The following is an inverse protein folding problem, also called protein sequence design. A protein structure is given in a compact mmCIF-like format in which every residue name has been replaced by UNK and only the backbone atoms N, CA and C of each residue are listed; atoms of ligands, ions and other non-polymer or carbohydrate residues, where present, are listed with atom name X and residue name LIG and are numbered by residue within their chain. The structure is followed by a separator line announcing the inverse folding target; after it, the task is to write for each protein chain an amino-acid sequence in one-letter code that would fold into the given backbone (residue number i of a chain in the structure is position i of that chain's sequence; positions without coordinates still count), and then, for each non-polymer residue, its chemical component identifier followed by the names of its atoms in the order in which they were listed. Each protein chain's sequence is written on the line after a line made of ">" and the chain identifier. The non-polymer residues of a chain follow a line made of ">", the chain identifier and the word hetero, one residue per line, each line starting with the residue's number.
data_IF_855568517785
#
_entry.id   IF_855568517785
#
_cell.length_a   1.000
_cell.length_b   1.000
_cell.length_c   1.000
_cell.angle_alpha   90.00
_cell.angle_beta   90.00
_cell.angle_gamma   90.00
#
_symmetry.space_group_name_H-M   'P 1'
#
loop_
_entity.id
_entity.type
_entity.pdbx_description
1 polymer ?
#
# COMPACT_ATOMS: atom_id res chain seq x y z
N UNK A 1 16.69 10.67 2.58
CA UNK A 1 16.60 10.38 4.33
C UNK A 1 15.37 9.38 4.45
N UNK A 2 15.53 8.95 5.40
CA UNK A 2 14.12 7.84 5.87
C UNK A 2 14.10 8.37 7.68
N UNK A 3 12.85 8.62 7.80
CA UNK A 3 12.04 8.31 9.56
C UNK A 3 11.54 6.97 8.87
N UNK A 4 12.33 6.58 10.56
CA UNK A 4 11.63 5.21 10.76
C UNK A 4 10.83 5.43 12.51
N UNK A 5 9.87 4.69 12.63
CA UNK A 5 8.86 5.13 13.64
C UNK A 5 8.93 3.51 14.54
N UNK A 6 8.85 2.54 14.16
CA UNK A 6 8.89 1.40 14.17
C UNK A 6 9.23 1.35 15.75
N UNK A 7 10.30 1.61 16.40
CA UNK A 7 10.26 1.78 17.95
C UNK A 7 9.79 3.30 18.76
N UNK A 8 8.94 3.56 18.10
CA UNK A 8 7.84 4.57 18.86
C UNK A 8 6.37 4.20 19.36
N UNK A 9 6.56 3.97 20.19
CA UNK A 9 4.60 3.09 20.51
C UNK A 9 3.60 3.92 20.83
N UNK A 10 3.66 5.61 20.74
CA UNK A 10 2.68 6.53 20.54
C UNK A 10 2.79 7.44 19.94
N UNK A 11 3.48 7.03 18.77
CA UNK A 11 3.52 8.46 17.70
C UNK A 11 2.65 8.03 16.74
N UNK A 12 1.20 9.06 16.45
CA UNK A 12 0.42 8.48 15.43
C UNK A 12 0.22 9.51 14.33
N UNK A 13 1.29 10.35 14.59
CA UNK A 13 0.96 11.48 13.44
C UNK A 13 2.78 11.56 13.13
N UNK A 14 3.18 11.34 11.60
CA UNK A 14 4.13 11.49 11.00
C UNK A 14 3.67 13.04 10.07
N UNK A 15 4.47 13.37 10.26
CA UNK A 15 4.99 14.72 8.90
C UNK A 15 6.16 15.18 8.50
N UNK A 16 6.50 14.85 7.12
CA UNK A 16 8.09 15.04 6.61
C UNK A 16 7.54 16.17 6.36
N UNK A 17 8.72 17.15 6.12
CA UNK A 17 8.94 18.34 5.32
C UNK A 17 10.25 18.54 4.68
N UNK A 18 10.27 19.36 4.02
CA UNK A 18 11.37 19.93 2.85
C UNK A 18 10.99 19.73 1.70
N UNK A 19 12.52 20.72 0.62
CA UNK A 19 12.15 20.12 -1.14
C UNK A 19 13.55 19.72 -1.12
N UNK A 20 14.35 19.36 -0.78
CA UNK A 20 15.71 19.14 -0.75
C UNK A 20 15.80 17.71 -1.35
N UNK A 21 14.86 17.03 -1.40
CA UNK A 21 14.93 15.59 -2.02
C UNK A 21 13.89 14.20 -1.27
N UNK A 22 13.84 13.39 -1.56
CA UNK A 22 13.04 12.24 -0.66
C UNK A 22 13.51 11.76 0.87
N UNK A 23 12.34 11.96 1.53
CA UNK A 23 12.33 11.67 2.39
C UNK A 23 11.50 10.12 2.83
N UNK A 24 11.50 9.03 2.80
CA UNK A 24 11.36 7.93 3.01
C UNK A 24 10.59 7.34 4.66
N UNK A 25 9.11 6.96 4.61
CA UNK A 25 8.89 6.88 5.88
C UNK A 25 8.58 5.22 5.96
N UNK A 26 8.68 4.72 7.28
CA UNK A 26 8.48 3.50 8.22
C UNK A 26 7.79 4.16 9.40
N UNK A 27 6.26 3.28 9.34
CA UNK A 27 5.30 3.74 10.66
C UNK A 27 6.04 2.62 11.89
N UNK A 28 4.92 2.81 12.62
CA UNK A 28 4.84 1.80 14.21
C UNK A 28 3.30 0.97 13.64
N UNK A 29 3.20 -0.13 14.71
CA UNK A 29 2.51 -0.90 14.88
C UNK A 29 0.67 0.03 14.76
N UNK A 30 0.46 0.99 15.25
CA UNK A 30 -0.88 2.19 15.40
C UNK A 30 -1.62 2.37 14.66
N UNK A 31 -2.61 2.98 14.38
CA UNK A 31 -3.47 4.23 13.24
C UNK A 31 -2.76 5.07 12.68
N UNK A 32 -1.64 5.30 12.18
CA UNK A 32 -1.23 6.39 12.07
C UNK A 32 -1.57 7.51 10.76
N UNK A 33 -1.46 8.94 11.11
CA UNK A 33 -1.60 9.67 9.76
C UNK A 33 0.21 10.02 9.45
N UNK A 34 0.40 9.18 7.79
CA UNK A 34 1.30 10.35 7.38
C UNK A 34 1.11 11.10 6.28
N UNK A 35 1.49 11.88 6.75
CA UNK A 35 2.01 13.14 5.43
C UNK A 35 3.14 13.25 5.20
N UNK A 36 3.96 12.90 4.38
CA UNK A 36 5.47 13.14 3.21
C UNK A 36 5.47 14.56 3.03
N UNK A 37 6.65 14.84 2.47
CA UNK A 37 6.94 15.92 1.90
C UNK A 37 6.73 15.73 0.22
N UNK A 38 6.71 17.30 -0.70
CA UNK A 38 6.72 17.08 -2.27
C UNK A 38 7.64 16.43 -3.18
N UNK A 39 8.43 14.81 -2.60
CA UNK A 39 9.37 14.80 -3.26
C UNK A 39 8.85 13.69 -3.79
N UNK A 40 9.79 12.41 -4.23
CA UNK A 40 9.49 11.16 -4.59
C UNK A 40 9.44 10.16 -3.22
N UNK A 41 8.55 9.90 -3.01
CA UNK A 41 8.61 9.31 -1.41
C UNK A 41 8.40 7.96 -1.25
N UNK A 42 9.21 7.05 -0.46
CA UNK A 42 8.78 5.19 -0.36
C UNK A 42 8.13 5.73 1.50
N UNK A 43 6.71 5.19 1.15
CA UNK A 43 5.74 5.26 2.75
C UNK A 43 5.70 3.58 2.67
N UNK A 44 5.47 3.28 3.91
CA UNK A 44 5.44 2.23 4.48
C UNK A 44 4.36 2.15 5.48
N UNK A 45 3.36 1.92 5.42
CA UNK A 45 2.41 1.83 6.99
C UNK A 45 2.54 0.76 7.88
N UNK A 46 2.99 -0.26 7.58
CA UNK A 46 3.09 -1.41 7.96
C UNK A 46 1.89 -1.88 8.93
N UNK A 47 1.91 -2.26 10.30
CA UNK A 47 0.78 -2.59 10.62
C UNK A 47 -0.73 -1.85 11.45
N UNK A 48 -1.54 -2.07 11.67
CA UNK A 48 -2.76 -0.88 11.44
C UNK A 48 -3.31 -0.17 10.21
N UNK A 49 -4.48 0.50 10.61
CA UNK A 49 -5.03 1.19 9.83
C UNK A 49 -4.85 2.12 9.40
N UNK A 50 -3.46 2.88 8.89
CA UNK A 50 -3.23 4.29 8.14
C UNK A 50 -4.01 5.01 7.35
N UNK A 51 -3.69 6.29 7.47
CA UNK A 51 -4.50 6.56 6.50
C UNK A 51 -2.76 7.97 5.88
N UNK A 52 -2.65 7.52 4.80
CA UNK A 52 -1.48 8.07 4.28
C UNK A 52 -1.50 9.29 2.91
N UNK A 53 -0.24 10.22 2.77
CA UNK A 53 -0.60 11.22 2.43
C UNK A 53 0.67 11.19 1.49
N UNK A 54 0.42 11.15 -0.01
CA UNK A 54 1.86 11.52 -0.85
C UNK A 54 2.26 12.92 -0.97
N UNK A 55 1.38 13.74 -1.21
CA UNK A 55 0.83 15.25 -1.76
C UNK A 55 1.88 15.52 -3.31
N UNK A 56 2.53 15.15 -3.88
CA UNK A 56 3.05 15.65 -5.06
C UNK A 56 4.13 14.84 -5.60
N UNK A 57 4.15 14.01 -6.98
CA UNK A 57 5.60 13.67 -7.43
C UNK A 57 4.67 12.50 -7.86
N UNK A 58 5.57 10.85 -7.29
CA UNK A 58 5.41 9.69 -7.90
C UNK A 58 5.95 8.91 -6.97
N UNK A 59 5.25 8.71 -5.97
CA UNK A 59 4.90 7.96 -4.49
C UNK A 59 4.60 6.54 -4.69
N UNK A 60 5.69 6.10 -3.75
CA UNK A 60 5.61 4.58 -3.63
C UNK A 60 4.87 4.06 -2.18
N UNK A 61 3.94 3.77 -1.95
CA UNK A 61 2.97 3.28 -0.83
C UNK A 61 3.10 1.83 -0.44
N UNK A 62 4.07 1.37 0.54
CA UNK A 62 4.46 -0.17 0.45
C UNK A 62 3.24 -0.73 1.52
N UNK A 63 2.45 -1.97 1.24
CA UNK A 63 1.91 -2.52 2.06
C UNK A 63 2.63 -3.85 2.19
N UNK A 64 3.10 -4.31 3.47
CA UNK A 64 3.91 -5.02 3.51
C UNK A 64 3.18 -5.96 4.75
N UNK A 65 2.15 -5.73 5.06
CA UNK A 65 0.79 -6.71 5.89
C UNK A 65 -0.47 -6.93 5.17
N UNK A 66 -1.24 -7.85 5.64
CA UNK A 66 -2.41 -8.13 4.85
C UNK A 66 -3.54 -8.13 6.12
N UNK A 67 -4.65 -8.20 5.85
CA UNK A 67 -5.72 -8.55 6.56
C UNK A 67 -6.83 -7.74 6.80
N UNK A 68 -7.61 -7.33 7.60
CA UNK A 68 -8.75 -6.44 7.93
C UNK A 68 -8.27 -5.44 8.51
N UNK A 69 -6.84 -5.88 9.71
CA UNK A 69 -6.54 -4.75 10.48
C UNK A 69 -5.45 -3.77 9.66
N UNK A 70 -5.15 -4.33 8.58
CA UNK A 70 -4.06 -3.49 8.05
C UNK A 70 -4.60 -2.87 7.14
N UNK A 71 -5.81 -1.97 7.21
CA UNK A 71 -6.28 -1.81 5.87
C UNK A 71 -6.10 -0.14 5.85
N UNK A 72 -4.70 0.47 4.95
CA UNK A 72 -4.83 1.76 4.77
C UNK A 72 -5.71 1.91 3.88
N UNK A 73 -5.41 3.39 3.80
CA UNK A 73 -6.03 4.18 3.10
C UNK A 73 -5.06 5.66 2.48
N UNK A 74 -4.79 5.56 1.22
CA UNK A 74 -4.14 6.28 0.48
C UNK A 74 -5.14 7.75 -0.06
N UNK A 75 -5.14 8.76 0.68
CA UNK A 75 -6.35 9.93 0.31
C UNK A 75 -6.22 10.45 -0.81
N UNK A 76 -4.72 10.74 -1.46
CA UNK A 76 -4.22 11.53 -2.54
C UNK A 76 -3.55 10.63 -3.71
N UNK A 77 -4.03 9.79 -3.80
CA UNK A 77 -3.30 8.53 -5.13
C UNK A 77 -4.01 9.31 -6.13
N UNK A 78 -2.54 9.59 -6.65
CA UNK A 78 -2.50 10.43 -8.02
C UNK A 78 -1.92 9.16 -9.25
N UNK A 79 -2.19 9.41 -10.48
CA UNK A 79 -1.45 8.14 -11.32
C UNK A 79 -0.11 8.46 -11.86
N UNK A 80 0.34 9.26 -11.33
CA UNK A 80 1.98 8.82 -10.75
C UNK A 80 2.61 7.85 -9.96
N UNK A 81 1.78 7.67 -8.90
CA UNK A 81 2.05 6.83 -7.36
C UNK A 81 1.69 5.62 -8.31
N UNK A 82 2.39 4.86 -6.88
CA UNK A 82 2.57 2.92 -7.13
C UNK A 82 1.89 2.45 -5.78
N UNK A 83 1.07 1.27 -5.98
CA UNK A 83 1.26 0.82 -4.39
C UNK A 83 1.94 -0.38 -5.20
N UNK A 84 2.66 -0.76 -3.97
CA UNK A 84 3.60 -2.13 -3.89
C UNK A 84 3.34 -2.71 -2.42
N UNK A 85 2.96 -4.33 -3.09
CA UNK A 85 2.69 -5.31 -2.02
C UNK A 85 3.68 -5.94 -1.79
N UNK A 86 4.29 -6.22 -0.91
CA UNK A 86 5.45 -7.45 0.14
C UNK A 86 5.02 -8.47 -0.79
N UNK A 87 5.60 -9.30 -1.28
CA UNK A 87 5.60 -10.86 -2.31
C UNK A 87 5.51 -12.03 -1.02
N UNK A 88 6.35 -11.49 -0.26
CA UNK A 88 5.98 -12.41 1.27
C UNK A 88 4.82 -12.78 1.66
N UNK A 89 4.07 -11.93 1.89
CA UNK A 89 2.97 -11.52 2.48
C UNK A 89 1.72 -12.00 1.27
N UNK A 90 1.72 -10.83 0.26
CA UNK A 90 0.60 -11.27 -0.98
C UNK A 90 1.27 -12.15 -1.70
N UNK A 91 1.26 -13.55 -0.95
CA UNK A 91 1.75 -14.64 -2.21
C UNK A 91 0.38 -15.01 -3.29
N UNK A 92 1.10 -15.79 -4.55
CA UNK A 92 0.09 -16.31 -5.03
C UNK A 92 -0.33 -15.29 -6.03
N UNK A 93 -0.09 -14.00 -6.27
CA UNK A 93 -0.49 -12.84 -7.72
C UNK A 93 0.78 -13.28 -8.34
N UNK A 94 0.23 -13.49 -9.76
CA UNK A 94 1.21 -13.78 -10.40
C UNK A 94 1.75 -12.79 -11.08
N UNK A 95 3.32 -12.66 -11.06
CA UNK A 95 3.87 -11.75 -11.60
C UNK A 95 4.63 -12.30 -13.13
N UNK A 96 4.35 -11.66 -13.74
CA UNK A 96 4.87 -11.76 -15.28
C UNK A 96 6.28 -11.79 -14.80
N UNK A 97 6.89 -12.36 -14.06
CA UNK A 97 8.27 -12.16 -13.45
C UNK A 97 8.96 -10.80 -13.65
N UNK A 98 8.38 -9.60 -14.24
CA UNK A 98 9.07 -8.54 -14.07
C UNK A 98 9.08 -7.51 -12.54
N UNK A 99 8.84 -8.61 -11.88
CA UNK A 99 9.22 -8.17 -10.29
C UNK A 99 8.24 -7.12 -9.91
N UNK A 100 6.95 -6.84 -10.49
CA UNK A 100 5.65 -5.68 -9.99
C UNK A 100 4.57 -6.28 -10.04
N UNK A 101 3.59 -5.82 -9.07
CA UNK A 101 2.33 -6.08 -8.98
C UNK A 101 1.58 -5.61 -10.16
N UNK A 102 1.25 -5.75 -11.54
CA UNK A 102 0.45 -4.71 -12.39
C UNK A 102 -0.69 -4.63 -12.17
N UNK A 103 -1.05 -4.16 -11.73
CA UNK A 103 -2.96 -3.51 -11.34
C UNK A 103 -3.74 -3.66 -12.50
N UNK A 104 -4.25 -4.50 -12.18
CA UNK A 104 -5.78 -4.70 -12.77
C UNK A 104 -6.02 -4.28 -14.56
N UNK A 105 -6.33 -5.43 -15.45
CA UNK A 105 -6.91 -5.04 -16.41
C UNK A 105 -8.21 -5.59 -16.23
N UNK A 106 -9.30 -5.06 -16.25
CA UNK A 106 -10.89 -5.78 -16.18
C UNK A 106 -10.52 -6.39 -17.34
N UNK A 107 -11.49 -8.02 -16.58
CA UNK A 107 -11.36 -8.92 -17.78
C UNK A 107 -10.77 -10.18 -17.50
N UNK A 108 -10.11 -10.76 -16.33
CA UNK A 108 -9.44 -12.06 -17.14
C UNK A 108 -10.40 -12.96 -16.29
N UNK A 109 -10.94 -13.81 -16.85
CA UNK A 109 -11.41 -15.25 -16.80
C UNK A 109 -11.07 -16.17 -16.19
N UNK A 110 -11.54 -16.34 -14.57
CA UNK A 110 -11.88 -17.52 -13.51
C UNK A 110 -10.15 -18.70 -14.11
N UNK A 111 -9.28 -18.59 -13.94
CA UNK A 111 -8.37 -19.80 -13.44
C UNK A 111 -8.55 -20.22 -11.80
N UNK A 112 -10.37 -20.87 -11.27
CA UNK A 112 -10.16 -21.15 -10.26
C UNK A 112 -8.95 -21.62 -9.20
N UNK A 113 -7.67 -21.38 -9.12
CA UNK A 113 -6.95 -21.51 -7.75
C UNK A 113 -5.98 -20.98 -7.48
N UNK A 114 -5.67 -19.36 -7.75
CA UNK A 114 -4.68 -18.43 -7.97
C UNK A 114 -5.06 -17.11 -7.22
N UNK A 115 -4.58 -16.30 -6.55
CA UNK A 115 -4.40 -15.32 -5.78
C UNK A 115 -4.96 -13.67 -6.58
N UNK A 116 -5.96 -13.27 -6.46
CA UNK A 116 -6.14 -11.92 -7.38
C UNK A 116 -6.31 -10.44 -6.73
N UNK A 117 -6.02 -9.75 -7.24
CA UNK A 117 -6.57 -8.37 -6.66
C UNK A 117 -7.84 -8.00 -7.35
N UNK A 118 -8.76 -7.41 -6.34
CA UNK A 118 -10.49 -7.12 -6.53
C UNK A 118 -10.20 -5.74 -6.08
N UNK A 119 -10.69 -4.91 -7.57
CA UNK A 119 -11.01 -3.31 -7.27
C UNK A 119 -12.49 -3.31 -7.47
N UNK A 120 -12.81 -2.18 -6.30
CA UNK A 120 -13.92 -2.15 -6.72
C UNK A 120 -14.04 -0.27 -6.91
N UNK A 121 -14.41 -0.15 -8.11
CA UNK A 121 -14.79 1.70 -8.53
C UNK A 121 -15.54 2.56 -7.84
N UNK A 122 -16.62 2.21 -7.50
CA UNK A 122 -17.70 2.61 -6.57
C UNK A 122 -17.10 3.28 -4.98
N UNK A 123 -16.34 2.44 -4.66
CA UNK A 123 -15.62 2.62 -3.55
C UNK A 123 -14.32 2.95 -3.36
N UNK A 124 -13.45 2.59 -4.31
CA UNK A 124 -12.09 2.61 -4.63
C UNK A 124 -11.24 2.10 -3.38
N UNK A 125 -11.58 0.45 -3.36
CA UNK A 125 -11.15 -0.46 -1.82
C UNK A 125 -10.50 -1.27 -2.94
N UNK A 126 -9.16 -1.71 -2.94
CA UNK A 126 -8.23 -2.71 -3.55
C UNK A 126 -8.53 -3.76 -2.00
N UNK A 127 -8.88 -5.22 -2.93
CA UNK A 127 -8.88 -6.13 -1.76
C UNK A 127 -7.97 -7.71 -2.88
N UNK A 128 -7.32 -8.05 -1.56
CA UNK A 128 -6.55 -9.14 -2.05
C UNK A 128 -7.40 -10.36 -1.58
N UNK A 129 -8.02 -11.26 -2.99
CA UNK A 129 -8.47 -12.77 -2.76
C UNK A 129 -7.10 -14.15 -2.68
N UNK A 130 -6.78 -14.59 -1.44
CA UNK A 130 -5.75 -15.75 -1.53
C UNK A 130 -6.32 -16.48 -2.49
N UNK A 131 -7.13 -16.83 -2.25
CA UNK A 131 -7.64 -18.80 -3.11
C UNK A 131 -8.45 -18.64 -4.37
N UNK A 132 -8.94 -16.84 -4.78
CA UNK A 132 -9.32 -16.57 -5.95
C UNK A 132 -10.61 -17.08 -6.00
N UNK A 133 -11.50 -18.22 -4.95
CA UNK A 133 -12.81 -18.35 -4.84
C UNK A 133 -13.59 -17.38 -4.71
N UNK A 134 -13.56 -15.79 -4.33
CA UNK A 134 -14.18 -15.09 -4.15
C UNK A 134 -14.61 -14.75 -2.76
N UNK A 135 -14.42 -15.85 -1.67
CA UNK A 135 -15.11 -15.77 -0.64
C UNK A 135 -14.17 -15.16 0.62
N UNK A 136 -13.31 -14.75 0.84
CA UNK A 136 -12.39 -14.62 1.34
C UNK A 136 -11.42 -13.45 1.01
N UNK A 137 -12.00 -12.61 0.39
CA UNK A 137 -11.39 -10.98 0.39
C UNK A 137 -11.06 -10.40 1.26
N UNK A 138 -10.17 -10.01 1.53
CA UNK A 138 -9.69 -8.69 2.81
C UNK A 138 -9.43 -7.64 2.15
#
# INVERSE_FOLDING_TARGET
>A
MTVDLRQQEAVENLRLYGSGGAIDGTDNDLANLITDNAARNVIVGGLGKDSLYGKCNADTFVSAEAGTANKDRIWDFDINDRSQLDKTVFIGLEADNDGRVDVLTAGFLAEYAKAKLIYDDRTGNLSYDVDGAGGEAT
#
